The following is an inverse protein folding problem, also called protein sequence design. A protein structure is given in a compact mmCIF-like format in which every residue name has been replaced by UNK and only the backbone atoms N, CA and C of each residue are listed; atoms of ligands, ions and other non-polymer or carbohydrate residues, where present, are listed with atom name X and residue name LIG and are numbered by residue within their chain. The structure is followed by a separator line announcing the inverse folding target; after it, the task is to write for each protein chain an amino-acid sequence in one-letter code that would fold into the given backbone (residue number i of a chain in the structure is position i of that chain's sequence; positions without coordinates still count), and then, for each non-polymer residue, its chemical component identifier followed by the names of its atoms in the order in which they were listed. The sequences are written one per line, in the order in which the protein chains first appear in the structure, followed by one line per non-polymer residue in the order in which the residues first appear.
data_IF_028501947646
#
_entry.id   IF_028501947646
#
_cell.length_a   1.000
_cell.length_b   1.000
_cell.length_c   1.000
_cell.angle_alpha   90.00
_cell.angle_beta   90.00
_cell.angle_gamma   90.00
#
_symmetry.space_group_name_H-M   'P 1'
#
loop_
_entity.id
_entity.type
_entity.pdbx_description
1 polymer ?
#
# COMPACT_ATOMS: atom_id res chain seq x y z
N UNK A 1 2.06 -20.72 6.29
CA UNK A 1 2.96 -20.06 7.26
C UNK A 1 4.00 -21.43 6.96
N UNK A 2 5.33 -20.94 6.36
CA UNK A 2 6.37 -21.94 5.89
C UNK A 2 6.96 -21.60 7.11
N UNK A 3 7.21 -23.27 7.40
CA UNK A 3 8.18 -23.46 8.88
C UNK A 3 9.55 -23.22 8.88
N UNK A 4 9.93 -22.71 7.42
CA UNK A 4 11.37 -22.22 7.42
C UNK A 4 12.31 -21.21 7.44
N UNK A 5 11.08 -20.17 7.80
CA UNK A 5 11.68 -18.82 8.08
C UNK A 5 11.65 -18.36 9.52
N UNK A 6 13.27 -18.56 10.10
CA UNK A 6 13.75 -18.30 11.02
C UNK A 6 13.20 -16.80 11.43
N UNK A 7 12.19 -16.48 12.84
CA UNK A 7 11.73 -15.72 13.44
C UNK A 7 12.03 -14.25 13.84
N UNK A 8 13.37 -14.48 13.79
CA UNK A 8 14.33 -13.18 14.67
C UNK A 8 15.83 -13.12 13.53
N UNK A 9 15.55 -11.93 12.36
CA UNK A 9 16.50 -11.58 11.57
C UNK A 9 15.96 -10.34 10.94
N UNK A 10 16.70 -9.81 9.98
CA UNK A 10 16.31 -8.67 8.91
C UNK A 10 15.53 -9.30 8.12
N UNK A 11 14.04 -8.80 7.83
CA UNK A 11 12.81 -9.21 7.11
C UNK A 11 13.46 -9.40 5.56
N UNK A 12 14.60 -9.71 5.17
CA UNK A 12 15.04 -9.77 3.95
C UNK A 12 14.86 -10.67 2.92
N UNK A 13 14.31 -10.65 2.21
CA UNK A 13 13.93 -12.36 1.71
C UNK A 13 15.20 -13.17 1.11
N UNK A 14 15.22 -14.42 0.92
CA UNK A 14 16.31 -15.72 1.34
C UNK A 14 17.28 -14.78 -0.37
N UNK A 15 18.48 -15.33 -0.37
CA UNK A 15 19.16 -14.75 -1.57
C UNK A 15 18.30 -15.76 -2.41
N UNK A 16 18.34 -15.34 -3.47
CA UNK A 16 17.85 -16.18 -4.83
C UNK A 16 16.10 -15.49 -5.06
N UNK A 17 15.63 -15.20 -3.80
CA UNK A 17 13.98 -14.86 -3.72
C UNK A 17 13.91 -13.54 -4.79
N UNK A 18 14.93 -12.42 -5.04
CA UNK A 18 14.94 -11.33 -6.31
C UNK A 18 15.26 -11.75 -7.03
N UNK A 19 14.37 -11.28 -8.20
CA UNK A 19 15.29 -11.07 -9.85
C UNK A 19 16.42 -10.63 -9.74
N UNK A 20 17.81 -11.33 -10.48
CA UNK A 20 18.94 -10.51 -10.60
C UNK A 20 18.75 -9.26 -10.89
N UNK A 21 18.67 -8.34 -10.27
CA UNK A 21 18.31 -6.52 -9.96
C UNK A 21 20.33 -6.25 -10.15
N UNK A 22 20.45 -5.61 -11.46
CA UNK A 22 21.71 -5.46 -11.31
C UNK A 22 22.33 -4.34 -10.58
N UNK A 23 22.98 -4.35 -9.85
CA UNK A 23 23.66 -3.52 -8.81
C UNK A 23 23.27 -3.93 -7.25
N UNK A 24 22.61 -4.70 -6.85
CA UNK A 24 22.47 -5.87 -5.45
C UNK A 24 23.07 -7.20 -5.55
N UNK A 25 24.19 -7.12 -6.20
CA UNK A 25 24.71 -8.24 -6.57
C UNK A 25 25.65 -8.33 -5.18
N UNK A 26 25.45 -9.01 -4.15
CA UNK A 26 26.63 -8.89 -2.98
C UNK A 26 27.88 -9.31 -3.55
N UNK A 27 29.20 -9.10 -2.88
CA UNK A 27 30.53 -9.33 -3.93
C UNK A 27 30.86 -10.21 -3.63
N UNK A 28 30.89 -11.45 -4.98
CA UNK A 28 31.30 -12.78 -4.80
C UNK A 28 32.20 -12.83 -5.96
N UNK A 29 33.91 -12.78 -4.88
CA UNK A 29 34.96 -13.24 -5.87
C UNK A 29 35.13 -14.13 -6.73
N UNK A 30 35.25 -13.88 -7.79
CA UNK A 30 35.32 -15.07 -8.86
C UNK A 30 35.33 -14.64 -10.45
N UNK A 31 36.49 -13.97 -10.77
CA UNK A 31 36.32 -13.41 -12.05
C UNK A 31 35.62 -14.31 -13.19
N UNK A 32 34.77 -13.65 -13.99
CA UNK A 32 33.97 -14.70 -15.48
C UNK A 32 34.18 -13.83 -15.89
N UNK A 33 35.39 -13.55 -17.20
CA UNK A 33 35.33 -13.31 -18.46
C UNK A 33 33.77 -13.05 -19.17
N UNK A 34 32.94 -12.53 -19.55
CA UNK A 34 32.14 -12.85 -20.43
C UNK A 34 31.43 -11.22 -20.65
N UNK A 35 32.15 -10.71 -21.92
CA UNK A 35 31.51 -9.86 -22.94
C UNK A 35 29.94 -9.78 -23.35
N UNK A 36 29.84 -9.51 -22.08
CA UNK A 36 27.84 -9.40 -22.50
C UNK A 36 27.56 -8.05 -23.06
N UNK A 37 27.46 -8.01 -23.88
CA UNK A 37 27.54 -6.41 -24.54
C UNK A 37 25.91 -5.95 -23.37
N UNK A 38 26.72 -5.15 -22.44
CA UNK A 38 26.08 -4.34 -21.29
C UNK A 38 24.98 -3.62 -22.29
N UNK A 39 23.63 -3.75 -22.87
CA UNK A 39 22.38 -2.70 -22.73
C UNK A 39 22.12 -2.15 -21.34
N UNK A 40 23.26 -1.51 -20.79
CA UNK A 40 22.83 -0.58 -19.99
C UNK A 40 21.53 0.46 -20.39
N UNK A 41 20.47 -0.09 -19.56
CA UNK A 41 19.00 0.69 -20.06
C UNK A 41 19.71 1.84 -18.93
N UNK A 42 20.03 2.88 -20.17
CA UNK A 42 20.44 4.04 -19.24
C UNK A 42 19.46 4.83 -19.11
N UNK A 43 18.81 4.46 -18.19
CA UNK A 43 17.75 5.62 -17.16
C UNK A 43 18.18 6.71 -17.65
N UNK A 44 17.92 7.82 -18.47
CA UNK A 44 18.52 8.72 -18.65
C UNK A 44 17.80 9.75 -17.33
N UNK A 45 18.54 10.04 -16.71
CA UNK A 45 18.24 10.45 -14.97
C UNK A 45 17.87 12.16 -15.68
N UNK A 46 16.87 12.89 -15.63
CA UNK A 46 16.67 14.01 -16.19
C UNK A 46 17.97 15.32 -15.90
N UNK A 47 18.34 15.88 -16.29
CA UNK A 47 19.44 17.10 -15.81
C UNK A 47 18.71 17.86 -15.80
N UNK A 48 18.49 18.26 -14.44
CA UNK A 48 17.60 19.49 -13.92
C UNK A 48 18.58 20.63 -13.95
N UNK A 49 18.02 21.96 -14.82
CA UNK A 49 18.68 23.13 -14.68
C UNK A 49 18.60 23.82 -13.36
N UNK A 50 19.32 24.82 -12.85
CA UNK A 50 19.80 25.58 -11.92
C UNK A 50 18.28 26.39 -11.69
N UNK A 51 17.73 27.12 -12.70
CA UNK A 51 16.79 27.90 -12.70
C UNK A 51 15.40 26.56 -12.40
N UNK A 52 15.41 25.43 -12.66
CA UNK A 52 14.16 24.92 -12.46
C UNK A 52 14.30 24.38 -10.56
N UNK A 53 15.76 23.68 -10.47
CA UNK A 53 16.54 23.50 -9.22
C UNK A 53 15.38 24.41 -8.05
N UNK A 54 15.83 26.44 -8.10
CA UNK A 54 15.85 27.35 -7.09
C UNK A 54 13.96 27.51 -7.88
N UNK A 55 13.35 27.20 -8.56
CA UNK A 55 11.98 27.59 -8.43
C UNK A 55 11.26 26.21 -7.80
N UNK A 56 11.51 25.02 -7.51
CA UNK A 56 11.12 23.92 -6.65
C UNK A 56 11.70 23.80 -5.52
N UNK A 57 13.11 24.50 -5.13
CA UNK A 57 13.62 25.02 -3.47
C UNK A 57 12.60 26.10 -2.88
N UNK A 58 12.48 26.93 -3.77
CA UNK A 58 11.90 28.28 -3.60
C UNK A 58 10.34 27.95 -3.10
N UNK A 59 9.67 27.24 -3.70
CA UNK A 59 8.09 26.46 -3.71
C UNK A 59 8.14 25.43 -2.11
N UNK A 60 9.20 24.90 -1.91
CA UNK A 60 8.93 23.98 -0.81
C UNK A 60 9.37 24.61 0.29
N UNK A 61 10.18 25.94 0.41
CA UNK A 61 10.59 26.90 1.44
C UNK A 61 9.29 27.67 1.75
N UNK A 62 8.81 28.45 0.51
CA UNK A 62 7.29 29.03 0.86
C UNK A 62 6.10 28.08 1.50
N UNK A 63 6.32 26.82 1.50
CA UNK A 63 5.19 25.97 2.20
C UNK A 63 5.27 25.54 3.24
N UNK A 64 6.64 26.34 3.59
CA UNK A 64 6.56 26.29 5.15
C UNK A 64 7.00 27.46 5.89
N UNK A 65 5.82 28.09 6.91
CA UNK A 65 6.01 29.03 7.55
C UNK A 65 7.10 29.60 8.34
N UNK A 66 7.79 28.40 8.70
CA UNK A 66 8.75 29.23 9.45
C UNK A 66 10.10 29.51 8.52
N UNK A 67 10.55 29.28 7.53
CA UNK A 67 11.38 29.30 6.54
C UNK A 67 11.66 30.59 6.14
N UNK A 68 12.87 31.67 5.97
CA UNK A 68 12.97 32.25 5.44
C UNK A 68 12.82 31.73 3.69
N UNK A 69 12.65 32.48 3.11
CA UNK A 69 12.90 32.51 1.17
C UNK A 69 14.36 33.42 0.94
N UNK A 70 15.21 33.79 1.65
CA UNK A 70 16.26 34.15 1.12
C UNK A 70 17.43 33.70 0.84
N UNK A 71 17.56 32.29 1.44
CA UNK A 71 18.40 31.76 1.60
C UNK A 71 18.35 30.95 0.34
N UNK A 72 16.93 30.32 -0.46
CA UNK A 72 17.14 29.54 -1.13
C UNK A 72 17.08 30.79 -2.34
N UNK A 73 16.65 32.03 -2.79
CA UNK A 73 16.52 33.03 -3.42
C UNK A 73 18.51 33.44 -3.70
N UNK A 74 19.52 33.32 -2.79
CA UNK A 74 20.62 34.15 -3.05
C UNK A 74 21.22 32.97 -2.96
N UNK A 75 21.59 31.56 -2.94
CA UNK A 75 22.63 30.04 -2.78
C UNK A 75 22.61 30.34 -4.31
N UNK A 76 23.85 29.87 -4.08
CA UNK A 76 24.65 29.72 -5.70
C UNK A 76 25.01 27.87 -5.57
N UNK A 77 24.30 27.27 -6.75
CA UNK A 77 24.68 25.98 -6.77
C UNK A 77 25.74 26.20 -7.44
N UNK A 78 26.60 25.23 -6.87
CA UNK A 78 27.97 24.88 -6.94
C UNK A 78 28.01 23.99 -8.50
N UNK A 79 26.60 22.54 -7.79
CA UNK A 79 27.10 21.33 -8.34
C UNK A 79 25.55 20.33 -8.39
N UNK A 80 24.91 20.34 -9.64
CA UNK A 80 24.21 19.87 -9.59
C UNK A 80 24.21 18.15 -10.32
N UNK A 81 24.21 17.22 -9.13
CA UNK A 81 24.61 15.57 -9.75
C UNK A 81 23.02 15.07 -9.48
N UNK A 82 22.57 14.84 -10.52
CA UNK A 82 20.99 13.36 -10.73
C UNK A 82 22.23 12.21 -9.86
N UNK A 83 20.65 12.25 -9.01
CA UNK A 83 21.05 10.26 -7.98
C UNK A 83 19.63 9.73 -8.65
N UNK A 84 20.08 8.18 -8.31
CA UNK A 84 18.91 7.40 -9.04
C UNK A 84 18.67 6.91 -7.46
N UNK A 85 17.78 7.02 -7.06
CA UNK A 85 16.91 6.54 -5.39
C UNK A 85 16.31 5.16 -5.48
N UNK A 86 16.06 4.45 -4.84
CA UNK A 86 15.18 3.50 -4.57
C UNK A 86 14.40 3.58 -3.45
N UNK A 87 12.92 4.41 -3.55
CA UNK A 87 12.27 4.42 -2.62
C UNK A 87 10.91 3.41 -2.94
N UNK A 88 10.96 2.27 -1.15
CA UNK A 88 10.11 1.35 -0.68
C UNK A 88 8.67 1.88 -0.29
N UNK A 89 7.86 1.48 -0.43
CA UNK A 89 6.87 1.90 0.54
C UNK A 89 6.28 0.98 0.93
N UNK A 90 6.23 -0.04 2.70
CA UNK A 90 5.81 -0.64 3.09
C UNK A 90 3.80 -0.03 3.34
N UNK A 91 3.30 -0.71 3.33
CA UNK A 91 1.86 -0.77 3.45
C UNK A 91 0.89 -1.71 4.18
N UNK A 92 0.91 -1.50 5.49
CA UNK A 92 -0.23 -2.49 6.10
C UNK A 92 -1.50 -2.56 5.74
N UNK A 93 -2.67 -3.21 5.44
CA UNK A 93 -3.64 -3.40 5.87
C UNK A 93 -4.59 -4.31 6.58
N UNK A 94 -5.14 -3.87 7.73
CA UNK A 94 -6.02 -4.82 8.61
C UNK A 94 -7.73 -4.28 8.13
N UNK A 95 -7.81 -5.63 7.94
CA UNK A 95 -9.37 -6.14 8.27
C UNK A 95 -9.84 -5.96 9.62
N UNK A 96 -11.60 -5.39 9.98
CA UNK A 96 -11.92 -5.89 11.09
C UNK A 96 -13.72 -5.57 10.64
N UNK A 97 -13.61 -7.00 11.00
CA UNK A 97 -15.46 -6.92 10.66
C UNK A 97 -16.51 -7.84 11.29
N UNK A 98 -17.32 -6.80 12.25
CA UNK A 98 -17.94 -6.05 12.94
C UNK A 98 -19.74 -6.81 12.90
N UNK A 99 -20.19 -7.48 13.62
CA UNK A 99 -21.88 -7.08 13.64
C UNK A 99 -22.82 -6.99 14.40
N UNK A 100 -23.76 -6.35 13.86
CA UNK A 100 -24.91 -5.25 14.93
C UNK A 100 -26.41 -5.63 14.62
N UNK A 101 -27.49 -6.15 15.38
CA UNK A 101 -28.68 -5.69 14.94
C UNK A 101 -29.21 -4.36 14.19
N UNK A 102 -29.99 -5.07 12.95
CA UNK A 102 -30.73 -3.77 12.68
C UNK A 102 -31.83 -3.72 11.96
N UNK A 103 -32.93 -2.84 12.49
CA UNK A 103 -34.60 -2.85 12.33
C UNK A 103 -34.67 -2.29 11.84
N UNK A 104 -35.24 -2.33 10.91
CA UNK A 104 -36.75 -1.86 9.91
C UNK A 104 -37.85 -2.52 10.30
N UNK A 105 -39.08 -1.61 9.08
CA UNK A 105 -40.33 -1.91 9.03
C UNK A 105 -40.72 -3.02 8.40
N UNK A 106 -41.27 -4.20 8.51
CA UNK A 106 -41.83 -4.87 8.00
C UNK A 106 -42.85 -4.98 6.73
N UNK A 107 -43.03 -4.59 5.61
CA UNK A 107 -44.06 -4.44 5.04
C UNK A 107 -44.48 -5.52 3.89
N UNK A 108 -44.10 -6.58 4.21
CA UNK A 108 -44.28 -7.69 3.20
C UNK A 108 -43.16 -8.21 2.53
N UNK A 109 -41.65 -7.59 2.79
CA UNK A 109 -40.57 -8.06 2.15
C UNK A 109 -40.51 -9.91 2.20
N UNK A 110 -39.39 -11.00 1.62
CA UNK A 110 -39.38 -11.76 2.04
C UNK A 110 -38.08 -11.34 2.74
N UNK A 111 -37.95 -12.43 3.83
CA UNK A 111 -37.42 -12.75 4.96
C UNK A 111 -35.94 -13.46 5.29
N UNK A 112 -34.77 -13.44 4.89
CA UNK A 112 -33.57 -14.36 4.96
C UNK A 112 -33.70 -15.00 6.53
N UNK A 113 -34.43 -15.56 7.06
CA UNK A 113 -33.95 -16.16 8.42
C UNK A 113 -33.43 -17.35 8.34
N UNK A 114 -33.49 -17.87 9.74
CA UNK A 114 -32.46 -19.06 9.85
C UNK A 114 -33.13 -20.36 9.42
N UNK A 115 -34.59 -20.55 9.00
CA UNK A 115 -34.94 -21.33 7.65
C UNK A 115 -34.32 -21.47 6.35
N UNK A 116 -33.73 -20.76 6.01
CA UNK A 116 -33.10 -20.83 4.68
C UNK A 116 -31.22 -21.30 4.75
N UNK A 117 -30.64 -21.18 6.30
CA UNK A 117 -29.47 -21.83 6.60
C UNK A 117 -28.88 -21.73 7.95
N UNK A 118 -27.96 -21.73 8.27
CA UNK A 118 -27.48 -21.32 9.69
C UNK A 118 -26.41 -19.76 9.01
N UNK A 119 -26.45 -18.89 10.05
CA UNK A 119 -25.99 -17.38 9.33
C UNK A 119 -24.34 -17.79 9.95
N UNK A 120 -24.05 -17.51 8.83
CA UNK A 120 -22.43 -17.48 8.81
C UNK A 120 -21.52 -16.85 9.75
N UNK A 121 -20.33 -16.87 10.23
CA UNK A 121 -19.41 -16.37 10.95
C UNK A 121 -18.80 -15.22 10.37
N UNK A 122 -19.02 -14.07 11.07
CA UNK A 122 -18.48 -12.37 9.89
C UNK A 122 -17.10 -12.55 8.79
N UNK A 123 -16.32 -13.61 9.10
CA UNK A 123 -15.36 -13.85 8.55
C UNK A 123 -16.07 -15.06 6.94
N UNK A 124 -17.30 -15.88 7.08
CA UNK A 124 -17.55 -16.44 6.25
C UNK A 124 -18.22 -15.76 4.95
N UNK A 125 -18.88 -14.29 5.64
CA UNK A 125 -19.60 -13.44 4.87
C UNK A 125 -18.50 -12.78 3.45
N UNK A 126 -18.81 -13.14 1.98
CA UNK A 126 -18.03 -12.90 0.99
C UNK A 126 -18.09 -11.39 0.95
N UNK A 127 -16.94 -10.63 0.88
CA UNK A 127 -16.88 -9.78 0.54
C UNK A 127 -15.92 -8.77 -0.41
N UNK A 128 -16.17 -7.76 -1.49
CA UNK A 128 -14.84 -7.70 -2.76
C UNK A 128 -13.84 -6.86 -2.05
N UNK A 129 -12.76 -7.55 -2.44
CA UNK A 129 -11.53 -6.82 -1.98
C UNK A 129 -11.51 -5.39 -2.60
N UNK A 130 -11.11 -4.22 -1.82
CA UNK A 130 -10.65 -3.04 -1.98
C UNK A 130 -9.76 -2.67 -2.92
N UNK A 131 -9.62 -1.49 -3.72
CA UNK A 131 -8.82 -0.96 -4.52
C UNK A 131 -7.39 -1.31 -3.38
N UNK A 132 -6.29 -1.85 -3.88
CA UNK A 132 -5.64 -1.77 -3.02
C UNK A 132 -4.70 0.12 -2.90
N UNK A 133 -4.77 -0.14 -2.37
CA UNK A 133 -4.07 1.37 -0.96
C UNK A 133 -5.19 2.43 -0.73
N UNK A 134 -6.27 1.39 -0.46
CA UNK A 134 -7.70 2.63 -0.52
C UNK A 134 -8.56 1.77 0.94
N UNK A 135 -8.70 2.73 1.88
CA UNK A 135 -9.58 2.31 2.83
C UNK A 135 -10.82 2.32 2.56
N UNK A 136 -11.76 1.16 2.73
CA UNK A 136 -13.21 1.05 2.62
C UNK A 136 -13.65 0.29 3.81
N UNK A 137 -14.96 1.16 3.91
CA UNK A 137 -16.11 0.46 4.91
C UNK A 137 -17.48 0.15 3.97
N UNK A 138 -17.86 -1.43 4.36
CA UNK A 138 -19.09 -1.86 4.01
C UNK A 138 -19.97 -2.48 4.91
N UNK A 139 -21.19 -2.05 4.53
CA UNK A 139 -22.72 -2.50 5.17
C UNK A 139 -23.03 -3.71 4.27
N UNK A 140 -23.07 -5.12 5.27
CA UNK A 140 -23.72 -5.91 4.06
C UNK A 140 -24.46 -6.89 5.52
N UNK A 141 -25.55 -7.17 5.19
CA UNK A 141 -26.30 -7.73 5.68
C UNK A 141 -26.46 -9.53 5.57
N UNK A 142 -26.37 -9.63 7.36
CA UNK A 142 -25.57 -11.44 7.72
C UNK A 142 -26.65 -11.99 6.60
N UNK A 143 -26.36 -13.58 6.05
CA UNK A 143 -27.26 -14.09 5.68
C UNK A 143 -28.51 -15.14 6.67
N UNK A 144 -28.93 -15.36 6.21
CA UNK A 144 -30.33 -16.18 6.87
C UNK A 144 -30.32 -15.74 8.62
N UNK A 145 -30.30 -14.45 8.99
CA UNK A 145 -29.77 -13.88 10.36
C UNK A 145 -31.54 -12.76 10.46
N UNK A 146 -31.85 -13.00 9.38
CA UNK A 146 -32.86 -11.78 9.93
C UNK A 146 -34.58 -12.43 10.31
N UNK A 147 -35.00 -11.89 11.09
CA UNK A 147 -36.37 -12.10 11.71
C UNK A 147 -37.13 -10.79 11.63
N UNK A 148 -38.77 -11.28 11.67
CA UNK A 148 -39.90 -10.51 12.02
C UNK A 148 -40.24 -10.80 13.15
N UNK A 149 -39.65 -9.42 14.28
CA UNK A 149 -40.92 -9.63 15.52
C UNK A 149 -42.22 -8.88 15.41
N UNK A 150 -42.93 -9.77 15.99
CA UNK A 150 -44.17 -9.40 16.14
C UNK A 150 -44.46 -8.50 17.76
N UNK A 151 -45.00 -8.06 17.29
CA UNK A 151 -45.59 -7.12 18.61
C UNK A 151 -46.44 -8.45 19.42
N UNK A 152 -46.64 -8.66 20.61
CA UNK A 152 -47.56 -8.92 21.05
C UNK A 152 -48.82 -8.49 21.42
N UNK A 153 -49.71 -8.52 21.57
CA UNK A 153 -50.97 -7.14 22.09
C UNK A 153 -51.77 -6.79 21.11
N UNK A 154 -51.72 -6.85 19.61
CA UNK A 154 -52.99 -5.99 19.28
C UNK A 154 -54.05 -7.20 18.41
#
# INVERSE_FOLDING_TARGET
FDPNIPEEGPSAPPPGWLEDIDGYQGHKGGERNSESEKRAVMFLVPSISEDMARDALLRFVESKWKYSSKPARNLTFKDLKPVTVYRYRLETYTETRTSAWQLEPYNGQAVDGPQYGASPPPWDIPVSPPQMYSNRVEKIRVPHSSFVKVRPGL
#
